data_IF_799947377557
#
_entry.id   IF_799947377557
#
_cell.length_a   1.000
_cell.length_b   1.000
_cell.length_c   1.000
_cell.angle_alpha   90.00
_cell.angle_beta   90.00
_cell.angle_gamma   90.00
#
_symmetry.space_group_name_H-M   'P 1'
#
loop_
_entity.id
_entity.type
_entity.pdbx_description
1 polymer ?
#
# COMPACT_ATOMS: atom_id res chain seq x y z
N UNK A 1 1.12 -0.79 -8.94
CA UNK A 1 0.40 0.16 -8.26
C UNK A 1 0.81 -0.36 -6.85
N UNK A 2 -0.18 -1.29 -5.81
CA UNK A 2 0.38 -1.70 -4.39
C UNK A 2 2.47 -2.68 -4.55
N UNK A 3 1.97 -3.65 -5.32
CA UNK A 3 3.25 -4.58 -5.47
C UNK A 3 3.93 -3.35 -6.45
N UNK A 4 4.09 -2.47 -7.10
CA UNK A 4 5.20 -1.25 -7.34
C UNK A 4 5.62 -0.85 -6.35
N UNK A 5 4.73 -0.26 -5.67
CA UNK A 5 5.04 0.29 -4.48
C UNK A 5 5.92 -0.26 -3.64
N UNK A 6 5.70 -1.57 -3.46
CA UNK A 6 6.60 -2.41 -2.91
C UNK A 6 7.76 -2.57 -3.44
N UNK A 7 7.91 -3.09 -4.61
CA UNK A 7 9.09 -3.01 -4.75
C UNK A 7 9.97 -2.03 -5.26
N UNK A 8 9.67 -0.47 -5.44
CA UNK A 8 9.90 0.79 -5.25
C UNK A 8 10.73 1.30 -3.94
N UNK A 9 10.07 0.51 -3.02
CA UNK A 9 10.58 1.05 -1.74
C UNK A 9 11.60 0.01 -1.10
N UNK A 10 11.81 -1.17 -1.67
CA UNK A 10 12.75 -1.96 -1.24
C UNK A 10 13.94 -1.74 -2.07
N UNK A 11 13.81 -1.20 -3.60
CA UNK A 11 14.81 -0.49 -3.89
C UNK A 11 15.20 0.77 -3.51
N UNK A 12 14.65 1.19 -3.51
CA UNK A 12 15.31 2.55 -2.23
C UNK A 12 15.93 2.17 -1.50
N UNK A 13 15.17 1.24 -0.08
CA UNK A 13 16.17 0.57 0.77
C UNK A 13 16.86 -0.23 0.61
N UNK A 14 17.89 -0.75 -0.37
CA UNK A 14 19.33 -1.16 -0.53
C UNK A 14 20.07 0.28 -0.93
N UNK A 15 19.50 1.02 -1.77
CA UNK A 15 20.53 2.10 -2.94
C UNK A 15 20.82 3.24 -2.13
N UNK A 16 19.81 3.56 -1.00
CA UNK A 16 19.57 5.14 -0.64
C UNK A 16 20.79 5.74 0.36
N UNK A 17 21.89 4.57 0.28
CA UNK A 17 23.07 4.91 1.10
C UNK A 17 23.89 5.44 -0.09
N UNK A 18 23.70 4.91 -1.60
CA UNK A 18 25.01 5.16 -2.36
C UNK A 18 24.20 6.40 -3.59
N UNK A 19 22.70 7.16 -2.88
CA UNK A 19 22.15 8.20 -3.72
C UNK A 19 22.45 9.34 -2.63
N UNK A 20 22.48 10.74 -3.36
CA UNK A 20 22.74 11.63 -3.12
C UNK A 20 21.39 12.47 -2.54
N UNK A 21 21.01 13.42 -1.81
CA UNK A 21 20.00 13.59 -1.15
C UNK A 21 18.49 14.00 -2.04
N UNK A 22 18.98 14.72 -3.26
CA UNK A 22 18.36 15.25 -4.25
C UNK A 22 17.64 13.71 -5.06
N UNK A 23 18.59 12.59 -4.96
CA UNK A 23 18.19 11.54 -6.07
C UNK A 23 17.38 10.96 -4.84
N UNK A 24 17.27 10.88 -3.84
CA UNK A 24 16.14 10.14 -2.81
C UNK A 24 14.71 11.27 -2.75
N UNK A 25 14.85 12.61 -2.57
CA UNK A 25 14.08 13.45 -2.51
C UNK A 25 13.25 12.97 -3.87
N UNK A 26 13.64 12.92 -5.01
CA UNK A 26 13.03 12.57 -6.66
C UNK A 26 12.53 11.09 -6.33
N UNK A 27 12.60 10.31 -5.91
CA UNK A 27 11.96 9.17 -5.97
C UNK A 27 11.12 8.71 -4.54
N UNK A 28 11.15 9.82 -3.97
CA UNK A 28 9.92 9.61 -3.26
C UNK A 28 9.03 10.92 -3.37
N UNK A 29 9.26 11.82 -4.31
CA UNK A 29 8.08 12.44 -5.02
C UNK A 29 7.59 11.04 -6.34
N UNK A 30 8.46 10.51 -6.70
CA UNK A 30 7.61 9.50 -7.53
C UNK A 30 6.74 8.39 -7.10
N UNK A 31 7.15 8.34 -5.83
CA UNK A 31 6.62 7.30 -4.80
C UNK A 31 5.24 8.08 -4.39
N UNK A 32 5.46 9.73 -3.63
CA UNK A 32 3.46 9.73 -3.19
C UNK A 32 3.23 9.89 -4.52
N UNK A 33 3.16 10.34 -5.36
CA UNK A 33 2.58 10.72 -6.88
C UNK A 33 1.71 8.67 -6.93
N UNK A 34 2.42 7.93 -6.77
CA UNK A 34 1.49 6.44 -7.13
C UNK A 34 0.83 6.70 -5.84
N UNK A 35 1.27 6.73 -4.53
CA UNK A 35 0.36 6.29 -3.51
C UNK A 35 -1.08 7.46 -3.42
N UNK A 36 -0.58 8.69 -4.30
CA UNK A 36 -2.22 9.81 -5.13
C UNK A 36 -3.05 8.85 -5.45
N UNK A 37 -2.29 8.41 -6.65
CA UNK A 37 -2.82 7.73 -7.98
C UNK A 37 -4.13 6.51 -7.18
N UNK A 38 -3.21 5.95 -6.31
CA UNK A 38 -3.75 4.56 -5.40
C UNK A 38 -4.74 4.99 -4.94
N UNK A 39 -5.04 5.85 -3.98
CA UNK A 39 -6.18 6.76 -3.35
C UNK A 39 -7.08 7.08 -3.91
N UNK A 40 -7.10 7.58 -5.36
CA UNK A 40 -7.91 7.86 -5.94
C UNK A 40 -8.35 6.67 -7.02
N UNK A 41 -7.58 5.28 -6.80
CA UNK A 41 -8.74 4.44 -7.30
C UNK A 41 -9.79 3.72 -6.84
N UNK A 42 -10.98 3.87 -7.95
CA UNK A 42 -12.30 3.21 -7.33
C UNK A 42 -12.00 1.99 -6.99
N UNK A 43 -11.26 0.85 -6.82
CA UNK A 43 -11.23 -0.59 -5.87
C UNK A 43 -10.45 -0.62 -4.91
N UNK A 44 -9.95 0.06 -4.09
CA UNK A 44 -9.27 0.50 -3.07
C UNK A 44 -9.84 0.24 -1.62
N UNK A 45 -9.66 -1.16 -0.98
CA UNK A 45 -10.53 -1.19 -0.05
C UNK A 45 -9.54 -0.82 1.47
N UNK A 46 -8.35 -0.09 1.03
CA UNK A 46 -7.95 0.15 2.50
C UNK A 46 -7.14 1.67 2.64
N UNK A 47 -8.35 2.36 2.03
CA UNK A 47 -8.05 3.80 2.02
C UNK A 47 -7.30 4.84 3.56
N UNK A 48 -7.86 4.33 4.82
CA UNK A 48 -7.05 5.29 5.80
C UNK A 48 -5.53 5.20 6.28
N UNK A 49 -4.90 3.82 5.61
CA UNK A 49 -3.52 3.38 6.04
C UNK A 49 -2.96 4.07 4.54
N UNK A 50 -3.24 4.27 4.03
CA UNK A 50 -2.61 5.09 2.70
C UNK A 50 -2.57 6.40 2.57
N UNK A 51 -3.61 6.48 3.53
CA UNK A 51 -3.48 8.24 3.71
C UNK A 51 -2.41 8.40 4.80
N UNK A 52 -2.29 7.67 6.05
CA UNK A 52 -0.97 7.79 6.59
C UNK A 52 0.39 7.34 6.01
N UNK A 53 0.15 6.57 4.99
CA UNK A 53 1.29 6.35 4.13
C UNK A 53 1.49 7.44 3.45
N UNK A 54 0.95 8.28 2.84
CA UNK A 54 1.22 9.81 1.74
C UNK A 54 1.90 10.60 2.92
N UNK A 55 1.11 10.61 3.90
CA UNK A 55 1.79 11.51 5.23
C UNK A 55 2.94 11.52 5.87
N UNK A 56 3.20 9.99 5.91
CA UNK A 56 4.56 9.92 6.22
C UNK A 56 5.48 10.08 5.26
N UNK A 57 5.43 9.63 4.27
CA UNK A 57 6.03 9.59 2.71
C UNK A 57 6.38 11.18 2.91
N UNK A 58 5.25 12.16 2.68
CA UNK A 58 5.57 13.44 2.64
C UNK A 58 6.30 14.21 4.19
N UNK A 59 6.51 13.69 4.82
CA UNK A 59 7.26 14.56 6.59
C UNK A 59 8.55 14.27 5.76
N UNK A 60 8.68 12.42 5.64
CA UNK A 60 10.39 12.37 5.07
C UNK A 60 10.62 13.33 4.10
N UNK A 61 10.10 13.77 3.17
CA UNK A 61 10.34 14.84 2.23
C UNK A 61 10.68 15.92 2.49
N UNK A 62 9.76 16.56 3.40
CA UNK A 62 9.96 17.54 3.57
C UNK A 62 11.13 18.05 4.80
N UNK A 63 11.49 16.97 5.44
CA UNK A 63 12.28 16.97 6.59
C UNK A 63 13.78 16.51 5.98
N UNK A 64 13.88 15.73 4.33
CA UNK A 64 14.95 15.13 3.81
C UNK A 64 16.65 15.86 4.02
N UNK A 65 16.52 16.48 3.89
CA UNK A 65 17.81 17.53 4.25
C UNK A 65 18.37 17.42 5.47
N UNK A 66 17.56 17.56 6.83
CA UNK A 66 17.96 17.81 8.05
C UNK A 66 17.77 16.42 8.66
N UNK A 67 17.41 15.20 8.25
CA UNK A 67 17.27 13.86 8.71
C UNK A 67 19.07 12.95 8.91
N UNK A 68 19.28 12.73 9.50
CA UNK A 68 20.55 11.69 10.12
C UNK A 68 20.57 10.39 8.95
N UNK A 69 21.49 10.34 8.29
CA UNK A 69 21.18 8.58 7.83
C UNK A 69 20.51 7.65 8.83
N UNK A 70 20.33 7.77 10.04
CA UNK A 70 19.62 6.67 10.73
C UNK A 70 18.40 6.72 10.96
N UNK A 71 17.86 7.89 11.25
CA UNK A 71 16.34 8.53 10.87
C UNK A 71 15.90 7.99 9.10
N UNK A 72 16.52 8.27 8.82
CA UNK A 72 16.19 8.14 7.03
C UNK A 72 15.99 6.86 6.71
N UNK A 73 17.11 5.75 7.25
CA UNK A 73 16.95 4.16 7.36
C UNK A 73 15.39 3.91 8.16
N UNK A 74 15.26 3.85 9.37
CA UNK A 74 14.23 3.97 10.09
C UNK A 74 13.12 4.56 9.69
N UNK A 75 12.70 5.98 8.44
CA UNK A 75 11.50 6.11 7.73
C UNK A 75 11.74 5.03 6.45
N UNK A 76 12.37 4.83 6.08
CA UNK A 76 12.22 3.72 4.65
C UNK A 76 11.77 2.39 5.28
N UNK A 77 12.41 1.97 6.48
CA UNK A 77 11.39 0.45 6.77
C UNK A 77 10.02 0.71 7.38
N UNK A 78 9.57 1.64 7.92
CA UNK A 78 8.71 2.02 8.41
C UNK A 78 7.27 2.12 7.30
N UNK A 79 8.01 3.07 6.16
CA UNK A 79 7.26 3.21 5.13
C UNK A 79 7.28 1.82 4.36
N UNK A 80 8.23 0.41 4.36
CA UNK A 80 8.05 -0.79 3.85
C UNK A 80 7.02 -0.97 4.43
N UNK A 81 6.92 -1.74 6.19
CA UNK A 81 6.46 -2.46 6.94
C UNK A 81 4.66 -2.06 6.59
N UNK A 82 4.91 -0.65 6.41
CA UNK A 82 3.27 0.03 6.15
C UNK A 82 2.65 -0.34 4.94
N UNK A 83 3.51 -0.90 3.68
CA UNK A 83 3.32 -1.12 2.42
C UNK A 83 2.87 -2.71 2.54
N UNK A 84 3.68 -3.61 3.12
CA UNK A 84 3.41 -4.61 3.75
C UNK A 84 1.95 -4.91 4.49
N UNK A 85 1.35 -4.22 5.30
CA UNK A 85 0.34 -4.31 6.21
C UNK A 85 -0.58 -3.73 5.09
N UNK A 86 -0.61 -2.88 4.41
CA UNK A 86 -1.74 -2.27 3.47
C UNK A 86 -2.22 -3.58 2.31
N UNK A 87 -0.72 -4.26 2.02
CA UNK A 87 -1.03 -5.13 1.00
C UNK A 87 -1.82 -6.59 1.49
N UNK A 88 -1.58 -6.99 2.60
CA UNK A 88 -2.21 -7.73 3.29
C UNK A 88 -3.62 -7.63 4.01
N UNK A 89 -4.18 -6.37 3.75
CA UNK A 89 -5.07 -5.69 4.30
C UNK A 89 -5.87 -5.50 3.04
N UNK A 90 -5.63 -5.56 1.87
CA UNK A 90 -5.83 -5.39 0.52
C UNK A 90 -6.46 -6.46 -0.13
N UNK A 91 -5.91 -7.63 0.47
CA UNK A 91 -5.57 -8.92 0.16
C UNK A 91 -6.77 -9.88 1.21
N UNK A 92 -6.68 -9.10 1.77
CA UNK A 92 -7.74 -10.28 3.23
C UNK A 92 -9.15 -9.38 2.99
N UNK A 93 -9.47 -8.10 2.27
CA UNK A 93 -10.74 -7.20 2.16
C UNK A 93 -11.23 -8.23 0.51
N UNK A 94 -10.26 -8.76 0.01
CA UNK A 94 -10.82 -9.17 -1.40
C UNK A 94 -11.32 -10.76 -1.17
N UNK A 95 -10.39 -11.39 -0.20
CA UNK A 95 -10.68 -13.06 -0.20
C UNK A 95 -12.01 -12.78 0.95
N UNK A 96 -12.24 -11.70 1.45
CA UNK A 96 -13.57 -11.76 2.43
C UNK A 96 -14.58 -12.04 1.81
N UNK A 97 -14.35 -10.83 0.69
CA UNK A 97 -15.44 -10.06 -0.34
C UNK A 97 -15.81 -11.58 -0.81
N UNK A 98 -15.00 -12.20 -1.16
CA UNK A 98 -15.15 -13.63 -2.17
C UNK A 98 -16.18 -14.18 -1.66
N UNK A 99 -15.34 -14.46 -0.40
CA UNK A 99 -16.06 -15.56 0.91
C UNK A 99 -17.54 -15.49 0.69
N UNK A 100 -17.78 -14.26 1.05
CA UNK A 100 -19.37 -13.61 1.20
C UNK A 100 -20.21 -13.79 -0.65
N UNK A 101 -19.70 -13.99 -1.27
CA UNK A 101 -19.81 -14.02 -2.56
C UNK A 101 -20.27 -15.17 -2.43
N UNK A 102 -19.07 -16.35 -2.04
CA UNK A 102 -19.67 -17.90 -2.51
C UNK A 102 -20.49 -18.45 -1.65
N UNK A 103 -20.83 -18.19 -0.20
CA UNK A 103 -21.47 -18.23 0.31
C UNK A 103 -23.27 -18.21 0.02
N UNK A 104 -23.24 -17.08 -0.29
CA UNK A 104 -24.76 -16.42 -1.54
C UNK A 104 -25.08 -17.30 -2.65
N UNK A 105 -24.17 -17.60 -3.23
CA UNK A 105 -24.43 -18.43 -4.75
C UNK A 105 -25.17 -19.66 -4.06
N UNK A 106 -23.93 -20.51 -3.06
CA UNK A 106 -24.40 -21.70 -2.22
C UNK A 106 -26.07 -21.54 -2.04
N UNK A 107 -26.09 -20.60 -0.89
CA UNK A 107 -27.49 -20.01 -0.36
C UNK A 107 -28.73 -20.24 -1.52
N UNK A 108 -28.24 -19.43 -2.56
CA UNK A 108 -29.31 -19.32 -3.77
C UNK A 108 -29.73 -20.12 -4.60
N UNK A 109 -28.48 -21.31 -4.70
CA UNK A 109 -28.61 -22.86 -4.97
C UNK A 109 -29.59 -23.58 -4.63
N UNK A 110 -29.31 -23.80 -3.08
CA UNK A 110 -30.29 -24.63 -2.44
C UNK A 110 -31.52 -23.75 -2.02
N UNK A 111 -32.22 -22.45 -2.18
CA UNK A 111 -33.57 -22.45 -1.96
C UNK A 111 -33.73 -22.43 -3.80
N UNK A 112 -33.06 -22.49 -4.98
CA UNK A 112 -33.76 -22.94 -6.12
C UNK A 112 -34.18 -24.62 -6.23
N UNK A 113 -33.17 -25.12 -5.45
CA UNK A 113 -33.13 -26.88 -5.27
C UNK A 113 -34.59 -27.44 -4.56
N UNK A 114 -34.78 -26.38 -3.64
CA UNK A 114 -36.03 -26.51 -2.45
C UNK A 114 -37.50 -25.94 -3.03
N UNK A 115 -37.20 -25.06 -4.16
CA UNK A 115 -38.85 -24.40 -5.00
C UNK A 115 -38.72 -25.52 -5.58
N UNK A 116 -38.58 -26.12 -6.51
CA UNK A 116 -38.24 -27.61 -7.53
C UNK A 116 -38.38 -28.94 -7.08
N UNK A 117 -38.71 -28.58 -5.38
CA UNK A 117 -39.43 -29.79 -4.96
C UNK A 117 -40.90 -29.64 -4.99
#
# INVERSE_FOLDING_TARGET
MLLELQKDIAELEKEYKELETFEIEMKLIEFEMTVVKLLNGKKFLVKPPVEELKHDVKSIKDDIYNLKAEELDNSIKKIKDKIDYIIDGQMTAEIGGAGIYFRNMRNAAKKKREKNK
#
